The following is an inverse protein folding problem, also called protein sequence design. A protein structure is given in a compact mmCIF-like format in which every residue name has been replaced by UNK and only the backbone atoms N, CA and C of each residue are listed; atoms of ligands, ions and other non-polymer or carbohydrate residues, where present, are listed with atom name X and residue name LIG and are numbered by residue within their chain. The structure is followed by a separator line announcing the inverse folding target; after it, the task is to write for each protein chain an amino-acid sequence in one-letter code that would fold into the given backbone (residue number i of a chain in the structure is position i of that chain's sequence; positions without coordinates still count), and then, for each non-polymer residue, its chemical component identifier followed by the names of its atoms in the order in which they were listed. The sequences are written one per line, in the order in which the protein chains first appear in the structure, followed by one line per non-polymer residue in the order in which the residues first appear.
data_IF_286160688909
#
_entry.id   IF_286160688909
#
_cell.length_a   1.000
_cell.length_b   1.000
_cell.length_c   1.000
_cell.angle_alpha   90.00
_cell.angle_beta   90.00
_cell.angle_gamma   90.00
#
_symmetry.space_group_name_H-M   'P 1'
#
loop_
_entity.id
_entity.type
_entity.pdbx_description
1 polymer ?
#
# COMPACT_ATOMS: atom_id res chain seq x y z
N UNK A 1 7.23 -4.31 -19.33
CA UNK A 1 6.46 -3.26 -19.56
C UNK A 1 6.38 -2.96 -17.86
N UNK A 2 6.70 -1.50 -17.57
CA UNK A 2 6.47 -1.55 -15.97
C UNK A 2 5.12 -1.52 -15.53
N UNK A 3 4.53 -2.91 -15.15
CA UNK A 3 2.96 -2.40 -14.20
C UNK A 3 3.00 -1.45 -13.23
N UNK A 4 2.02 -0.61 -13.46
CA UNK A 4 1.59 0.09 -12.04
C UNK A 4 1.04 -0.42 -11.30
N UNK A 5 1.74 -0.56 -9.90
CA UNK A 5 0.82 -1.17 -8.72
C UNK A 5 0.19 -0.85 -8.28
N UNK A 6 0.02 0.43 -8.44
CA UNK A 6 -0.97 1.80 -7.66
C UNK A 6 -1.24 2.83 -8.47
N UNK A 7 -2.65 3.18 -8.22
CA UNK A 7 -3.37 4.37 -8.89
C UNK A 7 -3.71 5.40 -7.53
N UNK A 8 -3.43 6.46 -7.57
CA UNK A 8 -3.49 7.59 -6.37
C UNK A 8 -4.53 9.06 -6.91
N UNK A 9 -5.69 8.58 -6.53
CA UNK A 9 -5.84 9.86 -6.88
C UNK A 9 -6.33 10.91 -5.58
N UNK A 10 -5.97 12.21 -5.81
CA UNK A 10 -6.18 13.13 -4.49
C UNK A 10 -7.44 14.08 -4.88
N UNK A 11 -8.31 14.46 -4.34
CA UNK A 11 -9.52 15.52 -4.31
C UNK A 11 -9.54 16.13 -3.10
N UNK A 12 -9.17 17.99 -3.66
CA UNK A 12 -9.44 18.51 -2.48
C UNK A 12 -10.69 19.13 -2.37
N UNK A 13 -11.43 19.10 -1.08
CA UNK A 13 -12.67 19.64 -0.37
C UNK A 13 -12.80 20.94 0.48
N UNK A 14 -13.75 21.06 0.99
CA UNK A 14 -13.70 22.14 1.44
C UNK A 14 -13.30 22.49 2.45
N UNK A 15 -12.41 21.11 3.38
CA UNK A 15 -12.52 20.99 4.94
C UNK A 15 -10.95 20.26 4.75
N UNK A 16 -10.38 20.08 3.50
CA UNK A 16 -9.06 19.07 3.35
C UNK A 16 -8.78 18.31 2.16
N UNK A 17 -8.27 17.42 2.35
CA UNK A 17 -8.04 16.36 1.23
C UNK A 17 -8.43 14.82 1.36
N UNK A 18 -8.93 14.24 0.18
CA UNK A 18 -9.45 12.89 -0.16
C UNK A 18 -8.40 12.21 -0.84
N UNK A 19 -7.40 11.53 -0.36
CA UNK A 19 -7.21 10.50 -1.36
C UNK A 19 -7.45 9.14 -1.41
N UNK A 20 -7.59 8.67 -2.81
CA UNK A 20 -7.81 7.12 -3.27
C UNK A 20 -6.80 6.33 -3.85
N UNK A 21 -6.35 5.23 -3.22
CA UNK A 21 -5.22 4.41 -3.15
C UNK A 21 -5.96 3.27 -4.21
N UNK A 22 -5.99 2.87 -5.52
CA UNK A 22 -6.28 1.64 -6.29
C UNK A 22 -5.22 0.95 -6.40
N UNK A 23 -5.54 -0.61 -5.65
CA UNK A 23 -4.95 -1.52 -6.30
C UNK A 23 -5.35 -2.41 -6.76
N UNK A 24 -4.95 -3.58 -7.43
CA UNK A 24 -5.74 -4.87 -8.60
C UNK A 24 -5.72 -5.72 -7.01
N UNK A 25 -4.80 -6.04 -6.10
CA UNK A 25 -4.37 -6.81 -5.15
C UNK A 25 -5.07 -6.44 -3.88
N UNK A 26 -5.84 -5.06 -3.31
CA UNK A 26 -6.08 -4.72 -2.19
C UNK A 26 -7.74 -3.82 -2.59
N UNK A 27 -8.09 -3.86 -3.64
CA UNK A 27 -9.15 -2.87 -4.32
C UNK A 27 -8.86 -1.55 -3.97
N UNK A 28 -9.83 -0.58 -3.35
CA UNK A 28 -9.84 0.45 -3.42
C UNK A 28 -9.77 1.09 -1.43
N UNK A 29 -8.54 1.92 -0.99
CA UNK A 29 -8.16 2.28 0.03
C UNK A 29 -8.29 3.97 0.02
N UNK A 30 -8.98 4.29 0.84
CA UNK A 30 -9.71 5.91 1.24
C UNK A 30 -8.81 6.46 2.60
N UNK A 31 -8.30 7.56 2.32
CA UNK A 31 -8.03 8.63 3.32
C UNK A 31 -7.83 9.80 3.47
N UNK A 32 -7.90 10.25 4.36
CA UNK A 32 -8.82 11.86 4.67
C UNK A 32 -8.11 12.68 5.20
N UNK A 33 -7.32 13.67 5.34
CA UNK A 33 -7.01 14.67 6.38
C UNK A 33 -6.93 16.15 6.21
N UNK A 34 -6.28 16.87 6.74
CA UNK A 34 -6.85 18.34 6.66
C UNK A 34 -5.65 19.06 6.07
N UNK A 35 -4.11 18.50 6.08
CA UNK A 35 -3.21 18.48 5.58
C UNK A 35 -2.89 17.45 4.25
N UNK A 36 -2.35 18.39 2.93
CA UNK A 36 -2.11 17.43 1.92
C UNK A 36 -0.65 16.55 2.82
N UNK A 37 0.06 17.11 3.51
CA UNK A 37 1.36 16.34 3.50
C UNK A 37 0.87 15.30 4.29
N UNK A 38 0.38 15.56 5.38
CA UNK A 38 -0.45 14.16 5.92
C UNK A 38 -0.57 13.38 5.33
N UNK A 39 -1.79 13.64 4.63
CA UNK A 39 -2.38 12.37 3.45
C UNK A 39 -1.53 12.13 2.64
N UNK A 40 -0.68 12.43 2.65
CA UNK A 40 0.56 11.81 1.26
C UNK A 40 1.41 10.96 2.40
N UNK A 41 1.36 11.03 3.65
CA UNK A 41 2.44 10.19 4.35
C UNK A 41 1.55 9.00 5.14
N UNK A 42 0.53 9.72 5.12
CA UNK A 42 -0.27 8.14 5.64
C UNK A 42 -0.63 7.16 4.28
N UNK A 43 -0.41 7.36 2.95
CA UNK A 43 -0.62 6.71 2.14
C UNK A 43 0.27 6.36 1.94
N UNK A 44 1.47 6.89 1.96
CA UNK A 44 3.29 5.66 2.14
C UNK A 44 3.03 5.07 2.92
N UNK A 45 3.20 5.20 3.91
CA UNK A 45 3.01 4.02 5.39
C UNK A 45 2.29 3.73 4.87
N UNK A 46 0.99 3.04 4.28
CA UNK A 46 0.14 2.08 4.19
C UNK A 46 0.53 1.09 3.34
N UNK A 47 1.63 1.99 1.65
CA UNK A 47 1.94 1.21 0.80
C UNK A 47 3.47 0.70 1.20
N UNK A 48 4.22 1.13 2.23
CA UNK A 48 5.68 0.39 3.02
C UNK A 48 5.07 -0.39 3.48
N UNK A 49 4.03 -1.02 4.62
CA UNK A 49 3.63 -1.52 5.51
C UNK A 49 2.67 -2.97 4.04
N UNK A 50 2.27 -2.39 3.15
CA UNK A 50 1.64 -3.89 2.30
C UNK A 50 3.10 -4.12 1.79
N UNK A 51 3.97 -3.50 1.01
CA UNK A 51 5.45 -4.19 0.63
C UNK A 51 6.24 -4.93 1.47
N UNK A 52 6.04 -4.47 3.21
CA UNK A 52 6.54 -5.41 3.49
C UNK A 52 5.61 -6.78 4.23
N UNK A 53 4.92 -6.62 4.22
CA UNK A 53 3.59 -7.66 4.18
C UNK A 53 3.70 -8.92 3.57
N UNK A 54 3.91 -8.24 2.38
CA UNK A 54 4.52 -9.26 1.16
C UNK A 54 5.44 -9.66 0.52
N UNK A 55 6.57 -9.07 1.44
CA UNK A 55 8.40 -9.34 1.20
C UNK A 55 8.59 -10.66 2.54
N UNK A 56 7.46 -10.33 3.57
CA UNK A 56 7.27 -11.61 4.96
C UNK A 56 6.90 -12.56 4.23
N UNK A 57 5.81 -12.75 3.69
CA UNK A 57 4.92 -13.83 3.14
C UNK A 57 5.62 -13.95 2.45
N UNK A 58 6.43 -13.99 1.41
CA UNK A 58 7.41 -14.84 0.40
C UNK A 58 8.59 -15.23 0.89
N UNK A 59 8.88 -14.30 2.17
CA UNK A 59 10.06 -15.05 2.87
C UNK A 59 9.58 -16.34 3.66
N UNK A 60 8.72 -16.61 4.40
CA UNK A 60 7.93 -17.54 5.25
C UNK A 60 7.66 -18.71 3.86
N UNK A 61 7.84 -18.70 2.93
CA UNK A 61 7.16 -19.61 1.90
C UNK A 61 8.42 -20.44 0.93
N UNK A 62 9.69 -19.88 1.95
CA UNK A 62 10.86 -20.34 1.64
C UNK A 62 11.72 -21.10 2.71
N UNK A 63 10.86 -21.68 3.53
CA UNK A 63 11.15 -22.67 4.56
C UNK A 63 12.11 -24.05 3.59
N UNK A 64 12.95 -24.01 3.36
CA UNK A 64 13.09 -25.72 3.11
C UNK A 64 12.77 -26.44 4.14
N UNK A 65 11.88 -27.40 3.57
CA UNK A 65 11.81 -28.73 4.29
C UNK A 65 13.22 -29.92 4.15
N UNK A 66 14.20 -29.36 4.98
CA UNK A 66 15.29 -30.58 5.67
C UNK A 66 14.78 -31.74 5.05
N UNK A 67 15.01 -32.76 4.56
CA UNK A 67 14.48 -34.07 4.68
C UNK A 67 15.99 -35.14 5.24
N UNK A 68 15.27 -35.26 6.55
CA UNK A 68 16.49 -35.98 6.96
C UNK A 68 17.07 -37.47 6.42
N UNK A 69 18.16 -37.33 6.58
CA UNK A 69 18.98 -38.75 6.41
C UNK A 69 19.70 -38.64 7.47
#
# INVERSE_FOLDING_TARGET
MEETLYNIEIHKNETGYLGKLFSDMDGVKEFKNEYLDQLLRDITIDMQLALEEFSNRTADSFEPHEIVK
#
